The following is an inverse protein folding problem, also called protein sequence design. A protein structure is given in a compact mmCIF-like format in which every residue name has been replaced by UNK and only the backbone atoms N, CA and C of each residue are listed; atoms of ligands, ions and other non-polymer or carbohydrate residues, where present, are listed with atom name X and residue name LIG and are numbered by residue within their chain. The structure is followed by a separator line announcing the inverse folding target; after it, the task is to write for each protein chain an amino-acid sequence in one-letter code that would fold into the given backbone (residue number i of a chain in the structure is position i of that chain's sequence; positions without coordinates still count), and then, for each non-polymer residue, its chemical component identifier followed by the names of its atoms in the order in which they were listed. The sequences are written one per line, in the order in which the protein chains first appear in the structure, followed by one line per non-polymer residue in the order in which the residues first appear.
data_IF_504644118810
#
_entry.id   IF_504644118810
#
_cell.length_a   1.000
_cell.length_b   1.000
_cell.length_c   1.000
_cell.angle_alpha   90.00
_cell.angle_beta   90.00
_cell.angle_gamma   90.00
#
_symmetry.space_group_name_H-M   'P 1'
#
loop_
_entity.id
_entity.type
_entity.pdbx_description
1 polymer ?
#
# COMPACT_ATOMS: atom_id res chain seq x y z
N UNK A 1 -1.83 82.19 -30.68
CA UNK A 1 -1.88 80.43 -31.11
C UNK A 1 -0.84 79.75 -30.07
N UNK A 2 -0.76 78.67 -29.54
CA UNK A 2 -0.06 77.98 -28.78
C UNK A 2 -0.33 76.43 -28.35
N UNK A 3 0.47 75.77 -29.64
CA UNK A 3 0.04 74.47 -29.47
C UNK A 3 0.48 73.45 -28.53
N UNK A 4 0.18 73.06 -27.91
CA UNK A 4 0.20 71.71 -27.15
C UNK A 4 0.67 70.84 -27.75
N UNK A 5 1.83 70.02 -27.86
CA UNK A 5 1.83 68.74 -28.27
C UNK A 5 2.13 68.20 -27.30
N UNK A 6 0.96 67.11 -27.03
CA UNK A 6 1.11 66.09 -25.89
C UNK A 6 1.22 65.01 -26.18
N UNK A 7 2.96 64.58 -26.11
CA UNK A 7 3.56 62.93 -26.51
C UNK A 7 2.95 61.90 -25.15
N UNK A 8 1.91 61.06 -25.91
CA UNK A 8 1.74 59.92 -24.97
C UNK A 8 2.33 59.21 -25.22
N UNK A 9 3.48 58.87 -24.36
CA UNK A 9 4.29 57.45 -23.89
C UNK A 9 3.40 56.50 -23.81
N UNK A 10 3.47 55.36 -25.03
CA UNK A 10 2.69 54.20 -24.96
C UNK A 10 3.55 53.29 -23.62
N UNK A 11 3.74 53.29 -22.69
CA UNK A 11 4.33 52.57 -21.93
C UNK A 11 3.93 51.18 -22.64
N UNK A 12 4.20 50.36 -23.49
CA UNK A 12 3.79 48.74 -23.78
C UNK A 12 4.50 47.86 -22.66
N UNK A 13 3.60 47.41 -21.91
CA UNK A 13 2.92 46.17 -20.61
C UNK A 13 3.15 45.18 -21.73
N UNK A 14 4.32 44.56 -22.42
CA UNK A 14 4.17 43.39 -22.43
C UNK A 14 3.52 42.39 -21.42
N UNK A 15 2.37 41.77 -22.17
CA UNK A 15 2.03 40.65 -21.07
C UNK A 15 3.06 39.77 -21.47
N UNK A 16 4.13 39.34 -20.31
CA UNK A 16 5.17 38.77 -19.85
C UNK A 16 4.36 37.18 -19.78
N UNK A 17 4.14 36.33 -21.08
CA UNK A 17 3.75 35.06 -20.45
C UNK A 17 4.19 34.28 -19.24
N UNK A 18 3.70 34.26 -18.54
CA UNK A 18 3.33 33.85 -17.24
C UNK A 18 2.81 32.01 -18.06
N UNK A 19 3.71 31.48 -18.81
CA UNK A 19 3.52 30.65 -19.71
C UNK A 19 3.68 29.66 -18.27
N UNK A 20 3.03 28.73 -18.05
CA UNK A 20 2.78 27.81 -16.80
C UNK A 20 3.78 26.65 -16.86
N UNK A 21 4.83 26.64 -16.47
CA UNK A 21 5.83 25.69 -16.86
C UNK A 21 5.27 24.35 -16.91
N UNK A 22 5.71 23.71 -17.33
CA UNK A 22 5.79 22.35 -17.48
C UNK A 22 6.62 21.79 -17.30
N UNK A 23 6.99 21.02 -16.18
CA UNK A 23 8.17 20.10 -16.07
C UNK A 23 8.33 18.55 -16.62
N UNK A 24 8.88 18.17 -17.59
CA UNK A 24 9.24 17.43 -17.41
C UNK A 24 10.96 16.58 -17.79
N UNK A 25 10.61 15.73 -16.50
CA UNK A 25 11.88 15.47 -15.32
C UNK A 25 12.03 14.22 -15.96
N UNK A 26 13.25 13.96 -16.81
CA UNK A 26 13.86 12.60 -17.17
C UNK A 26 14.87 11.95 -17.13
N UNK A 27 15.83 13.17 -16.66
CA UNK A 27 16.86 12.89 -16.26
C UNK A 27 17.75 14.14 -15.17
N UNK A 28 18.71 13.75 -14.56
CA UNK A 28 19.19 14.90 -13.56
C UNK A 28 19.40 16.23 -14.06
N UNK A 29 19.89 16.33 -15.43
CA UNK A 29 19.55 17.41 -16.03
C UNK A 29 18.50 18.36 -16.14
N UNK A 30 17.67 17.64 -16.01
CA UNK A 30 16.27 18.14 -16.04
C UNK A 30 15.55 19.04 -14.52
N UNK A 31 16.12 18.23 -13.80
CA UNK A 31 16.41 19.43 -12.62
C UNK A 31 16.98 20.65 -12.26
N UNK A 32 18.38 20.81 -13.09
CA UNK A 32 19.17 21.94 -12.85
C UNK A 32 18.13 22.94 -13.44
N UNK A 33 17.64 22.87 -14.43
CA UNK A 33 16.68 24.04 -15.14
C UNK A 33 16.60 24.60 -14.60
N UNK A 34 16.46 26.21 -14.20
CA UNK A 34 15.79 26.88 -13.26
C UNK A 34 14.31 27.24 -13.16
N UNK A 35 13.43 26.32 -13.77
CA UNK A 35 12.05 27.04 -13.94
C UNK A 35 11.60 26.31 -12.61
N UNK A 36 10.19 26.86 -11.33
CA UNK A 36 8.65 26.41 -10.85
C UNK A 36 8.73 25.45 -11.39
N UNK A 37 8.02 24.39 -10.84
CA UNK A 37 7.42 23.09 -11.40
C UNK A 37 6.50 23.64 -11.14
N UNK A 38 4.95 23.82 -12.26
CA UNK A 38 3.53 24.04 -11.62
C UNK A 38 2.93 22.61 -12.36
N UNK A 39 3.54 22.23 -13.36
CA UNK A 39 2.53 20.81 -14.13
C UNK A 39 4.08 19.85 -13.81
N UNK A 40 3.63 18.29 -13.02
CA UNK A 40 4.68 17.91 -13.13
C UNK A 40 4.27 16.78 -14.25
N UNK A 41 5.40 16.03 -15.24
CA UNK A 41 5.84 14.45 -15.53
C UNK A 41 7.09 14.43 -15.11
N UNK A 42 7.10 13.02 -13.89
CA UNK A 42 8.55 12.47 -14.26
C UNK A 42 8.68 11.21 -14.70
N UNK A 43 9.35 10.71 -15.37
CA UNK A 43 9.22 9.29 -15.98
C UNK A 43 10.49 8.57 -15.68
N UNK A 44 10.59 8.19 -14.61
CA UNK A 44 11.87 7.48 -14.40
C UNK A 44 12.47 6.65 -13.35
N UNK A 45 13.39 5.96 -13.18
CA UNK A 45 13.67 4.58 -12.54
C UNK A 45 14.80 5.31 -11.76
N UNK A 46 15.41 6.16 -12.27
CA UNK A 46 16.88 6.87 -11.93
C UNK A 46 16.96 6.70 -10.52
N UNK A 47 17.14 6.17 -9.76
CA UNK A 47 17.85 6.50 -8.34
C UNK A 47 18.55 7.85 -8.35
N UNK A 48 19.34 8.32 -9.24
CA UNK A 48 20.15 9.84 -9.04
C UNK A 48 19.19 10.45 -8.76
N UNK A 49 17.91 10.65 -9.66
CA UNK A 49 16.73 11.86 -9.36
C UNK A 49 16.44 12.00 -8.34
N UNK A 50 16.09 10.44 -7.38
CA UNK A 50 15.65 10.47 -6.26
C UNK A 50 16.36 10.83 -5.29
N UNK A 51 17.58 10.62 -5.82
CA UNK A 51 18.82 11.26 -4.06
C UNK A 51 19.35 12.82 -4.33
N UNK A 52 18.64 13.23 -5.75
CA UNK A 52 19.10 14.65 -6.22
C UNK A 52 18.70 15.84 -5.29
N UNK A 53 19.63 16.33 -4.54
CA UNK A 53 19.63 17.35 -3.56
C UNK A 53 18.34 18.03 -4.29
N UNK A 54 18.27 18.59 -4.89
CA UNK A 54 17.29 19.66 -5.57
C UNK A 54 15.75 19.52 -5.67
N UNK A 55 15.93 17.87 -5.98
CA UNK A 55 14.52 17.27 -5.98
C UNK A 55 13.40 18.10 -5.54
N UNK A 56 13.00 18.17 -4.11
CA UNK A 56 12.10 18.77 -3.57
C UNK A 56 12.19 20.06 -4.34
N UNK A 57 12.84 20.30 -3.91
CA UNK A 57 13.07 22.26 -4.79
C UNK A 57 12.36 22.40 -5.46
N UNK A 58 12.66 21.58 -6.66
CA UNK A 58 11.58 21.37 -8.06
C UNK A 58 10.36 20.85 -8.15
N UNK A 59 10.03 20.47 -7.37
CA UNK A 59 8.53 19.81 -7.09
C UNK A 59 7.83 20.42 -5.65
N UNK A 60 8.19 21.26 -4.60
CA UNK A 60 7.70 21.83 -3.81
C UNK A 60 6.09 22.64 -4.06
N UNK A 61 6.27 23.46 -5.43
CA UNK A 61 5.44 24.29 -5.80
C UNK A 61 4.27 23.36 -7.04
N UNK A 62 4.45 22.00 -7.15
CA UNK A 62 3.65 21.32 -8.33
C UNK A 62 1.98 21.74 -7.57
N UNK A 63 1.09 22.05 -8.25
CA UNK A 63 -0.43 22.03 -8.13
C UNK A 63 -1.00 21.20 -9.67
N UNK A 64 -0.07 20.16 -10.23
CA UNK A 64 -0.92 19.37 -10.97
C UNK A 64 0.25 17.74 -11.65
N UNK A 65 -0.19 16.91 -11.22
CA UNK A 65 0.81 16.11 -11.20
C UNK A 65 0.15 15.07 -12.59
N UNK A 66 0.65 15.09 -13.52
CA UNK A 66 0.62 14.02 -14.55
C UNK A 66 1.17 12.49 -15.05
N UNK A 67 2.17 12.89 -14.52
CA UNK A 67 3.26 11.46 -13.99
C UNK A 67 4.15 11.51 -13.20
N UNK A 68 3.91 11.09 -11.84
CA UNK A 68 4.66 10.66 -10.91
C UNK A 68 5.06 9.45 -10.26
N UNK A 69 6.59 8.91 -10.56
CA UNK A 69 7.40 8.03 -10.25
C UNK A 69 7.76 8.65 -9.04
N UNK A 70 7.87 7.99 -8.22
CA UNK A 70 8.42 8.76 -6.43
C UNK A 70 8.57 7.06 -5.71
N UNK A 71 9.83 6.72 -5.68
CA UNK A 71 10.50 5.80 -5.12
C UNK A 71 11.94 5.61 -4.15
N UNK A 72 12.10 5.03 -3.27
CA UNK A 72 13.06 4.91 -2.42
C UNK A 72 13.82 6.71 -2.13
N UNK A 73 12.96 7.37 -2.04
CA UNK A 73 13.26 8.52 -1.46
C UNK A 73 13.87 9.22 0.02
N UNK A 74 14.26 9.66 0.44
CA UNK A 74 14.53 10.69 1.73
C UNK A 74 13.23 11.54 2.01
N UNK A 75 12.67 11.98 1.56
CA UNK A 75 11.91 13.26 1.56
C UNK A 75 10.80 12.52 2.19
N UNK A 76 10.23 13.71 2.95
CA UNK A 76 8.93 13.51 4.33
C UNK A 76 7.88 14.18 3.43
N UNK A 77 7.61 14.72 2.42
CA UNK A 77 6.40 15.39 1.75
C UNK A 77 6.89 15.74 0.17
N UNK A 78 5.93 15.24 -0.66
CA UNK A 78 5.55 14.93 -1.99
C UNK A 78 5.53 17.03 -2.40
N UNK A 79 5.27 17.79 -1.83
CA UNK A 79 5.36 18.83 -2.01
C UNK A 79 4.57 20.46 -0.92
N UNK A 80 5.05 21.39 -1.20
CA UNK A 80 3.72 22.35 -0.27
C UNK A 80 3.27 22.77 -0.47
N UNK A 81 2.38 22.51 -1.73
CA UNK A 81 1.11 22.66 -2.51
C UNK A 81 -0.02 22.03 -1.74
N UNK A 82 -0.80 22.70 -1.13
CA UNK A 82 -2.12 22.23 -0.25
C UNK A 82 -2.57 21.06 -0.64
N UNK A 83 -3.27 22.12 -2.20
CA UNK A 83 -4.12 20.98 -3.08
C UNK A 83 -3.10 20.35 -4.46
N UNK A 84 -3.46 19.01 -4.87
CA UNK A 84 -2.83 18.68 -6.07
C UNK A 84 -3.72 18.48 -7.01
N UNK A 85 -3.77 18.71 -8.06
CA UNK A 85 -4.43 17.93 -9.06
C UNK A 85 -4.40 17.09 -9.68
N UNK A 86 -5.26 15.77 -9.96
CA UNK A 86 -4.76 14.61 -10.43
C UNK A 86 -5.93 14.74 -12.13
N UNK A 87 -5.21 15.03 -13.04
CA UNK A 87 -6.22 15.49 -14.21
C UNK A 87 -5.88 13.37 -14.71
N UNK A 88 -7.43 13.72 -16.02
CA UNK A 88 -7.74 12.42 -16.76
C UNK A 88 -6.43 11.16 -17.50
N UNK A 89 -5.96 10.34 -17.12
CA UNK A 89 -4.98 9.63 -17.52
C UNK A 89 -3.82 10.25 -16.48
N UNK A 90 -4.23 10.52 -15.42
CA UNK A 90 -2.82 10.73 -14.50
C UNK A 90 -2.35 9.36 -13.86
N UNK A 91 -0.64 9.44 -13.63
CA UNK A 91 -0.36 8.12 -13.14
C UNK A 91 0.68 8.66 -11.74
N UNK A 92 0.07 8.25 -10.72
CA UNK A 92 1.11 8.14 -9.45
C UNK A 92 1.66 6.37 -8.76
N UNK A 93 3.09 6.81 -8.83
CA UNK A 93 3.43 5.60 -8.11
C UNK A 93 4.24 5.96 -7.09
N UNK A 94 3.95 5.97 -5.28
CA UNK A 94 4.74 6.04 -4.60
C UNK A 94 5.51 4.86 -4.33
N UNK A 95 6.30 4.45 -4.23
CA UNK A 95 6.60 2.81 -3.75
C UNK A 95 8.24 3.05 -2.98
N UNK A 96 8.09 2.29 -1.71
CA UNK A 96 8.55 2.38 -0.67
C UNK A 96 10.09 3.42 -0.14
N UNK A 97 8.88 4.62 0.13
CA UNK A 97 9.19 5.72 0.33
C UNK A 97 9.30 5.70 1.90
N UNK A 98 10.44 5.76 2.82
CA UNK A 98 10.28 4.83 4.41
C UNK A 98 10.09 6.18 5.21
N UNK A 99 10.68 7.54 4.02
CA UNK A 99 10.54 8.91 5.23
C UNK A 99 9.30 9.90 4.83
N UNK A 100 8.62 9.30 4.12
CA UNK A 100 6.99 9.64 2.89
C UNK A 100 6.29 9.90 4.12
N UNK A 101 5.97 10.65 4.74
CA UNK A 101 4.89 11.23 6.00
C UNK A 101 3.46 11.71 5.18
N UNK A 102 3.84 13.01 4.56
CA UNK A 102 1.94 13.33 4.19
C UNK A 102 2.70 13.69 2.90
N UNK A 103 1.06 13.76 2.02
CA UNK A 103 0.37 13.51 0.77
C UNK A 103 -0.10 15.08 0.41
N UNK A 104 -0.20 15.81 -0.30
CA UNK A 104 -1.24 16.98 -0.52
C UNK A 104 -2.35 16.56 -0.66
N UNK A 105 -3.45 17.44 -0.34
CA UNK A 105 -4.87 17.12 -0.76
C UNK A 105 -4.86 16.55 -2.33
N UNK A 106 -5.12 15.07 -2.45
CA UNK A 106 -5.49 15.10 -3.93
C UNK A 106 -6.96 15.31 -4.61
N UNK A 107 -7.13 16.30 -5.65
CA UNK A 107 -8.45 16.29 -6.27
C UNK A 107 -8.32 15.62 -7.73
N UNK A 108 -8.94 14.23 -7.32
CA UNK A 108 -8.94 13.94 -8.83
C UNK A 108 -10.33 14.00 -9.83
N UNK A 109 -10.14 14.55 -10.89
CA UNK A 109 -10.93 14.98 -11.43
C UNK A 109 -11.87 13.66 -12.20
N UNK A 110 -11.10 12.79 -12.96
CA UNK A 110 -11.78 11.81 -13.23
C UNK A 110 -11.19 10.26 -12.77
N UNK A 111 -11.97 9.46 -12.04
CA UNK A 111 -11.35 8.48 -10.78
C UNK A 111 -11.63 7.48 -12.26
N UNK A 112 -11.90 7.30 -13.00
CA UNK A 112 -12.11 6.03 -13.98
C UNK A 112 -10.96 5.85 -15.01
N UNK A 113 -10.16 7.03 -15.13
CA UNK A 113 -9.19 7.01 -16.23
C UNK A 113 -7.90 7.24 -15.46
N UNK A 114 -7.67 6.84 -14.12
CA UNK A 114 -6.56 6.78 -13.21
C UNK A 114 -5.76 6.03 -12.77
N UNK A 115 -4.14 6.03 -12.49
CA UNK A 115 -3.82 5.09 -12.22
C UNK A 115 -2.74 5.40 -10.77
N UNK A 116 -2.98 4.80 -9.98
CA UNK A 116 -2.40 4.82 -8.46
C UNK A 116 -1.81 3.79 -7.93
N UNK A 117 -1.11 3.96 -7.30
CA UNK A 117 0.04 2.93 -7.19
C UNK A 117 0.39 3.26 -5.82
N UNK A 118 0.31 3.00 -4.65
CA UNK A 118 1.02 3.39 -3.31
C UNK A 118 1.28 2.24 -2.29
N UNK A 119 2.90 1.63 -1.89
CA UNK A 119 3.41 0.66 -1.48
C UNK A 119 4.44 0.88 -1.01
N UNK A 120 4.38 0.60 0.38
CA UNK A 120 5.50 0.44 1.27
C UNK A 120 5.82 1.55 1.88
N UNK A 121 5.14 2.54 2.31
CA UNK A 121 5.55 3.96 2.65
C UNK A 121 4.82 3.85 4.28
N UNK A 122 5.86 3.54 4.73
CA UNK A 122 5.36 2.70 6.43
C UNK A 122 4.54 4.03 7.03
N UNK A 123 5.17 5.13 6.95
CA UNK A 123 5.03 6.54 7.64
C UNK A 123 3.50 7.32 6.95
N UNK A 124 3.16 6.95 5.93
CA UNK A 124 2.46 7.33 4.86
C UNK A 124 0.96 7.58 4.96
N UNK A 125 0.05 8.40 5.40
CA UNK A 125 -1.21 8.31 5.99
C UNK A 125 -1.96 8.63 4.14
N UNK A 126 -2.86 7.74 3.87
CA UNK A 126 -3.66 7.67 2.49
C UNK A 126 -4.91 7.97 2.57
N UNK A 127 -5.73 8.07 3.85
CA UNK A 127 -6.84 8.18 4.14
C UNK A 127 -7.54 8.88 3.06
N UNK A 128 -7.05 10.42 3.11
CA UNK A 128 -7.58 11.23 2.00
C UNK A 128 -8.25 10.74 0.56
N UNK A 129 -6.23 10.15 0.02
CA UNK A 129 -6.47 9.57 -1.27
C UNK A 129 -7.42 8.30 -1.40
N UNK A 130 -7.58 7.69 -0.17
CA UNK A 130 -8.52 6.43 -0.53
C UNK A 130 -9.63 7.03 -0.68
N UNK A 131 -10.41 8.01 0.09
CA UNK A 131 -11.37 8.70 0.29
C UNK A 131 -11.99 9.30 -1.20
N UNK A 132 -10.90 9.88 -1.48
CA UNK A 132 -11.09 10.53 -2.45
C UNK A 132 -11.56 9.66 -4.08
N UNK A 133 -10.91 8.61 -3.98
CA UNK A 133 -10.76 7.29 -5.36
C UNK A 133 -12.26 7.05 -4.98
N UNK A 134 -12.42 6.75 -3.65
CA UNK A 134 -13.89 5.79 -3.18
C UNK A 134 -15.28 7.05 -4.20
N UNK A 135 -14.75 8.51 -4.01
CA UNK A 135 -15.72 9.26 -4.31
C UNK A 135 -16.25 9.56 -5.68
N UNK A 136 -14.64 9.47 -6.51
CA UNK A 136 -14.25 9.80 -7.56
C UNK A 136 -14.69 8.42 -8.48
N UNK A 137 -15.31 7.49 -7.83
CA UNK A 137 -15.31 5.96 -8.20
C UNK A 137 -13.89 5.46 -8.88
N UNK A 138 -12.61 5.63 -8.51
CA UNK A 138 -12.02 4.64 -8.87
C UNK A 138 -12.14 3.22 -9.37
N UNK A 139 -11.29 2.49 -10.36
CA UNK A 139 -11.32 1.18 -10.28
C UNK A 139 -11.09 0.27 -9.27
N UNK A 140 -11.72 -0.76 -8.92
CA UNK A 140 -11.69 -2.04 -7.83
C UNK A 140 -9.85 -1.82 -7.33
N UNK A 141 -9.13 -2.24 -8.53
CA UNK A 141 -7.82 -2.66 -8.87
C UNK A 141 -7.18 -1.31 -8.21
N UNK A 142 -7.03 0.03 -8.71
CA UNK A 142 -6.79 0.51 -8.58
C UNK A 142 -6.93 1.45 -6.84
N UNK A 143 -8.07 0.84 -6.31
CA UNK A 143 -8.77 1.18 -4.81
C UNK A 143 -7.59 0.34 -3.98
N UNK A 144 -7.35 -0.97 -4.68
CA UNK A 144 -6.42 -1.72 -4.25
C UNK A 144 -4.82 -2.03 -4.12
N UNK A 145 -4.36 -1.40 -4.92
CA UNK A 145 -3.38 -0.29 -4.95
C UNK A 145 -2.90 0.56 -4.27
N UNK A 146 -4.01 0.94 -3.54
CA UNK A 146 -3.39 1.98 -2.92
C UNK A 146 -3.60 1.59 -1.14
N UNK A 147 -2.04 1.27 -0.37
CA UNK A 147 -1.93 0.74 0.52
C UNK A 147 -3.07 1.66 1.81
N UNK A 148 -3.21 0.93 2.84
CA UNK A 148 -3.57 1.55 4.15
C UNK A 148 -3.03 2.06 4.36
N UNK A 149 -3.28 3.57 5.52
CA UNK A 149 -2.41 3.58 6.28
C UNK A 149 -1.75 2.83 7.41
N UNK A 150 -0.81 3.03 7.86
CA UNK A 150 -0.30 1.98 8.65
C UNK A 150 0.20 0.53 8.51
N UNK A 151 0.15 0.59 6.78
CA UNK A 151 0.82 -0.52 5.93
C UNK A 151 2.01 -0.69 6.33
N UNK A 152 3.15 -2.05 6.64
CA UNK A 152 4.22 -2.23 6.38
C UNK A 152 4.73 -3.42 5.67
N UNK A 153 5.69 -3.85 5.41
CA UNK A 153 6.36 -5.08 4.72
C UNK A 153 6.41 -5.88 6.25
N UNK A 154 6.79 -7.11 5.85
CA UNK A 154 6.88 -8.08 7.49
C UNK A 154 8.47 -8.32 7.74
N UNK A 155 8.24 -7.64 8.44
CA UNK A 155 10.09 -7.79 9.26
C UNK A 155 9.68 -7.87 11.14
N UNK A 156 11.37 -8.72 11.64
CA UNK A 156 10.85 -8.98 13.09
C UNK A 156 11.95 -8.15 13.34
N UNK A 157 11.26 -7.52 14.53
CA UNK A 157 9.99 -6.84 15.10
C UNK A 157 8.94 -5.87 14.33
N UNK A 158 8.43 -6.32 13.88
CA UNK A 158 7.58 -5.42 13.49
C UNK A 158 8.03 -3.97 13.68
N UNK A 159 7.47 -2.83 12.81
CA UNK A 159 7.28 -1.56 13.34
C UNK A 159 6.46 -1.36 14.37
N UNK A 160 6.87 -0.39 14.97
CA UNK A 160 5.07 0.27 16.13
C UNK A 160 4.30 0.86 15.17
N UNK A 161 3.48 0.39 15.48
CA UNK A 161 1.90 1.17 15.08
C UNK A 161 1.49 0.09 13.62
N UNK A 162 2.38 -0.71 13.17
CA UNK A 162 2.04 -1.59 11.55
C UNK A 162 0.24 -2.50 12.00
N UNK A 163 -0.24 -1.59 11.52
CA UNK A 163 -1.83 -2.39 11.58
C UNK A 163 -2.20 -3.56 10.20
N UNK A 164 -1.44 -3.12 8.98
CA UNK A 164 -1.35 -3.84 8.06
C UNK A 164 -0.49 -4.22 7.70
N UNK A 165 -0.17 -5.78 7.15
CA UNK A 165 0.91 -6.39 6.75
C UNK A 165 0.93 -6.88 5.21
N UNK A 166 1.76 -5.78 4.13
CA UNK A 166 1.63 -6.20 2.94
C UNK A 166 2.87 -7.40 2.40
N UNK A 167 2.39 -8.52 3.22
CA UNK A 167 3.86 -9.61 2.55
C UNK A 167 3.19 -10.84 3.64
N UNK A 168 4.26 -11.76 3.24
CA UNK A 168 4.00 -12.96 4.13
C UNK A 168 4.54 -13.31 5.39
N UNK A 169 3.62 -13.28 6.51
CA UNK A 169 3.66 -13.33 7.93
C UNK A 169 3.75 -14.60 8.89
N UNK A 170 5.33 -15.09 8.81
CA UNK A 170 6.01 -15.94 9.11
C UNK A 170 5.75 -16.23 10.90
N UNK A 171 5.09 -17.21 11.22
CA UNK A 171 4.50 -17.67 12.76
C UNK A 171 5.43 -18.52 13.60
N UNK A 172 6.54 -18.88 12.84
CA UNK A 172 7.63 -19.97 13.45
C UNK A 172 7.85 -19.76 14.88
N UNK A 173 8.43 -18.42 14.92
CA UNK A 173 8.59 -17.97 16.26
C UNK A 173 7.83 -16.60 16.44
N UNK A 174 6.92 -17.19 17.53
CA UNK A 174 5.83 -15.68 18.08
C UNK A 174 7.10 -14.37 18.43
N UNK A 175 6.33 -13.08 17.91
CA UNK A 175 6.64 -12.33 18.60
C UNK A 175 5.48 -11.27 19.31
N UNK A 176 5.69 -10.76 20.33
CA UNK A 176 4.74 -9.81 20.80
C UNK A 176 4.14 -8.51 19.68
N UNK A 177 5.02 -7.95 19.05
CA UNK A 177 4.56 -7.48 18.03
C UNK A 177 4.29 -7.57 17.04
N UNK A 178 3.53 -9.08 16.83
CA UNK A 178 2.73 -9.46 15.90
C UNK A 178 1.21 -9.28 16.66
N UNK A 179 0.97 -8.73 18.17
CA UNK A 179 -0.36 -8.62 18.15
C UNK A 179 -0.98 -7.44 17.65
N UNK A 180 -0.13 -6.33 17.26
CA UNK A 180 -0.67 -5.12 16.40
C UNK A 180 -1.21 -5.64 15.22
N UNK A 181 -0.92 -6.60 14.63
CA UNK A 181 -1.37 -7.08 13.09
C UNK A 181 -2.96 -6.84 13.15
N UNK A 182 -3.45 -6.21 12.00
CA UNK A 182 -5.14 -6.39 12.29
C UNK A 182 -5.17 -7.20 11.00
N UNK A 183 -4.65 -6.81 9.79
CA UNK A 183 -5.06 -7.39 8.54
C UNK A 183 -3.51 -8.05 7.66
N UNK A 184 -3.53 -8.95 6.84
CA UNK A 184 -2.52 -9.58 6.32
C UNK A 184 -3.30 -9.35 4.73
N UNK A 185 -2.31 -9.07 3.50
CA UNK A 185 -2.57 -8.86 2.18
C UNK A 185 -1.18 -9.95 1.67
N UNK A 186 -1.96 -10.96 2.17
CA UNK A 186 -0.56 -12.09 1.72
C UNK A 186 -0.55 -13.92 2.46
N UNK A 187 0.56 -14.52 2.91
CA UNK A 187 0.15 -15.46 3.28
C UNK A 187 0.63 -15.23 4.85
N UNK A 188 -0.35 -15.67 5.88
CA UNK A 188 0.16 -16.10 7.43
C UNK A 188 0.24 -17.50 6.71
N UNK A 189 1.76 -18.13 7.74
CA UNK A 189 2.55 -19.23 7.90
C UNK A 189 2.88 -19.83 9.15
N UNK A 190 2.74 -20.89 9.60
CA UNK A 190 3.43 -21.56 10.70
C UNK A 190 3.91 -22.56 10.13
N UNK A 191 5.00 -23.09 10.45
CA UNK A 191 5.80 -24.17 9.37
C UNK A 191 6.79 -24.50 10.44
N UNK A 192 7.17 -26.07 10.74
CA UNK A 192 8.48 -26.43 11.27
C UNK A 192 8.48 -25.80 12.73
N UNK A 193 7.18 -25.50 13.43
CA UNK A 193 7.04 -25.14 14.62
C UNK A 193 6.33 -26.36 15.87
N UNK A 194 7.15 -25.67 17.14
CA UNK A 194 6.77 -27.29 18.37
C UNK A 194 5.58 -26.60 18.75
N UNK A 195 4.96 -25.55 18.48
CA UNK A 195 3.07 -24.78 18.94
C UNK A 195 2.12 -25.93 18.79
N UNK A 196 1.99 -26.09 20.01
CA UNK A 196 0.23 -27.60 20.05
C UNK A 196 -0.66 -26.59 19.79
N UNK A 197 -0.69 -25.48 19.55
CA UNK A 197 -2.04 -24.20 19.21
C UNK A 197 -1.70 -23.42 18.04
N UNK A 198 -2.73 -23.05 17.15
CA UNK A 198 -1.88 -21.64 16.44
C UNK A 198 -2.13 -20.47 16.94
N UNK A 199 -0.81 -19.69 16.79
CA UNK A 199 -0.58 -18.95 17.70
C UNK A 199 -1.83 -18.12 17.70
N UNK A 200 -2.13 -17.18 18.66
CA UNK A 200 -3.06 -15.97 19.19
C UNK A 200 -2.57 -15.02 18.46
N UNK A 201 -3.40 -14.01 17.35
CA UNK A 201 -3.18 -12.89 16.90
C UNK A 201 -4.22 -11.97 17.51
N UNK A 202 -4.11 -11.40 18.46
CA UNK A 202 -5.73 -10.85 19.22
C UNK A 202 -6.10 -9.82 18.42
N UNK A 203 -5.49 -8.73 17.74
CA UNK A 203 -6.24 -7.92 16.41
C UNK A 203 -6.27 -8.19 15.58
N UNK A 204 -5.81 -9.77 14.81
CA UNK A 204 -5.88 -9.92 13.65
C UNK A 204 -7.84 -10.32 13.64
N UNK A 205 -8.09 -9.51 12.32
CA UNK A 205 -9.36 -9.77 12.03
C UNK A 205 -9.41 -10.27 10.19
N UNK A 206 -8.61 -10.21 9.87
CA UNK A 206 -8.74 -10.63 8.13
C UNK A 206 -7.57 -11.19 7.44
N UNK A 207 -7.68 -11.82 6.86
CA UNK A 207 -6.55 -12.41 5.75
C UNK A 207 -7.08 -11.88 4.79
N UNK A 208 -6.28 -11.31 3.36
CA UNK A 208 -6.71 -11.56 2.20
C UNK A 208 -5.58 -12.27 1.37
N UNK A 209 -6.27 -12.76 0.33
CA UNK A 209 -5.08 -13.60 -0.48
C UNK A 209 -4.51 -12.56 -1.40
N UNK A 210 -3.20 -12.48 -1.96
CA UNK A 210 -1.97 -12.12 -2.57
C UNK A 210 -2.51 -13.16 -4.37
N UNK A 211 -2.49 -12.58 -5.31
CA UNK A 211 -2.62 -13.13 -6.39
C UNK A 211 -1.54 -14.30 -6.48
N UNK A 212 -1.81 -15.43 -6.84
CA UNK A 212 -0.60 -16.56 -6.81
C UNK A 212 0.00 -16.97 -5.55
N UNK A 213 -0.55 -16.83 -4.54
CA UNK A 213 0.05 -17.03 -3.47
C UNK A 213 -1.42 -17.51 -1.98
N UNK A 214 -0.69 -18.54 -1.68
CA UNK A 214 -1.69 -18.76 -0.50
C UNK A 214 -1.97 -18.26 0.39
N UNK A 215 -3.34 -17.75 1.21
CA UNK A 215 -3.53 -17.18 2.49
C UNK A 215 -2.97 -17.51 3.49
N UNK A 216 -2.97 -18.95 3.54
CA UNK A 216 -2.13 -19.44 5.11
C UNK A 216 -2.11 -20.75 4.60
N UNK A 217 -1.04 -20.96 5.10
CA UNK A 217 0.23 -22.30 5.20
C UNK A 217 0.59 -22.48 6.18
N UNK A 218 0.40 -23.95 6.54
CA UNK A 218 0.63 -24.55 8.10
C UNK A 218 1.27 -26.35 7.77
N UNK A 219 2.24 -25.73 7.54
CA UNK A 219 3.42 -27.08 7.18
C UNK A 219 3.96 -27.60 8.28
N UNK A 220 3.94 -29.22 8.21
CA UNK A 220 5.05 -29.61 9.11
C UNK A 220 5.35 -29.25 11.03
N UNK A 221 4.19 -28.76 11.41
CA UNK A 221 4.22 -28.94 12.81
C UNK A 221 3.53 -30.39 13.44
N UNK A 222 4.93 -31.17 14.27
CA UNK A 222 4.54 -32.10 14.78
C UNK A 222 4.06 -32.12 15.93
N UNK A 223 3.46 -31.15 16.99
CA UNK A 223 2.56 -31.38 18.32
C UNK A 223 1.26 -30.31 18.11
N UNK A 224 1.34 -29.52 16.90
CA UNK A 224 0.06 -28.82 16.41
C UNK A 224 -1.27 -29.91 16.54
N UNK A 225 -2.26 -29.71 17.28
CA UNK A 225 -3.61 -30.53 17.75
C UNK A 225 -4.82 -29.25 17.30
N UNK A 226 -4.97 -28.09 17.05
CA UNK A 226 -5.71 -26.92 17.18
C UNK A 226 -5.55 -25.69 16.30
N UNK A 227 -6.35 -25.50 15.37
CA UNK A 227 -6.49 -24.31 14.79
C UNK A 227 -7.51 -23.03 14.95
N UNK A 228 -8.25 -23.54 16.58
CA UNK A 228 -9.27 -22.60 16.98
C UNK A 228 -9.16 -20.96 16.64
N UNK A 229 -7.60 -20.37 16.92
CA UNK A 229 -7.45 -19.18 16.88
C UNK A 229 -7.98 -18.46 15.17
N UNK A 230 -8.22 -19.29 13.93
CA UNK A 230 -8.53 -19.00 12.94
C UNK A 230 -9.86 -18.84 12.39
N UNK A 231 -10.74 -19.19 13.73
CA UNK A 231 -11.99 -19.57 13.09
C UNK A 231 -12.86 -18.07 13.04
N UNK A 232 -12.57 -16.97 13.72
CA UNK A 232 -13.11 -15.82 14.10
C UNK A 232 -12.45 -15.26 13.03
N UNK A 233 -11.83 -15.14 12.04
CA UNK A 233 -11.08 -14.41 11.15
C UNK A 233 -11.79 -14.22 9.88
N UNK A 234 -11.86 -13.19 9.29
CA UNK A 234 -12.54 -12.90 7.70
C UNK A 234 -11.27 -13.52 7.16
N UNK A 235 -11.66 -14.29 5.60
CA UNK A 235 -10.40 -15.08 5.12
C UNK A 235 -10.91 -14.35 3.46
N UNK A 236 -10.70 -13.50 2.93
CA UNK A 236 -10.55 -13.06 1.83
C UNK A 236 -10.02 -14.34 1.07
N UNK A 237 -10.47 -14.88 -0.69
CA UNK A 237 -10.08 -15.42 -1.61
C UNK A 237 -10.27 -15.37 -2.79
N UNK A 238 -9.47 -15.08 -3.34
CA UNK A 238 -9.30 -15.07 -4.84
C UNK A 238 -9.47 -16.02 -5.48
N UNK A 239 -8.43 -17.42 -5.27
CA UNK A 239 -8.14 -18.52 -6.17
C UNK A 239 -8.55 -19.38 -4.44
N UNK A 240 -9.52 -20.35 -4.81
CA UNK A 240 -10.08 -21.46 -4.28
C UNK A 240 -8.79 -22.28 -4.47
N UNK A 241 -8.53 -22.63 -5.25
CA UNK A 241 -7.36 -24.03 -5.58
C UNK A 241 -6.07 -23.58 -4.77
N UNK A 242 -5.78 -22.79 -4.34
CA UNK A 242 -4.36 -22.13 -4.02
C UNK A 242 -4.59 -21.93 -2.40
N UNK A 243 -5.95 -21.34 -1.94
CA UNK A 243 -5.97 -20.58 -0.54
C UNK A 243 -5.30 -21.09 0.59
N UNK A 244 -5.41 -22.51 0.81
CA UNK A 244 -4.62 -22.98 1.95
C UNK A 244 -3.82 -24.04 1.09
N UNK A 245 -3.09 -24.53 2.01
CA UNK A 245 -2.19 -25.14 2.06
C UNK A 245 -1.65 -25.86 3.91
N UNK A 246 -2.24 -26.94 4.16
CA UNK A 246 -2.34 -27.64 5.24
C UNK A 246 -1.63 -28.75 4.81
N UNK A 247 -0.29 -29.69 5.60
CA UNK A 247 0.29 -30.54 5.16
C UNK A 247 1.19 -31.10 6.60
N UNK A 248 1.79 -32.32 6.59
CA UNK A 248 2.39 -32.72 7.54
C UNK A 248 2.09 -32.42 8.87
N UNK A 249 1.08 -32.13 9.67
CA UNK A 249 0.64 -32.02 10.77
C UNK A 249 0.06 -33.44 11.44
N UNK A 250 1.09 -34.08 12.30
CA UNK A 250 0.40 -35.51 12.07
C UNK A 250 -0.67 -36.02 13.50
N UNK A 251 -0.35 -34.62 14.51
CA UNK A 251 -1.72 -34.67 15.70
C UNK A 251 -2.91 -33.62 15.23
N UNK A 252 -2.40 -32.94 14.13
CA UNK A 252 -3.91 -32.24 13.76
C UNK A 252 -5.61 -33.04 12.77
N UNK A 253 -6.38 -32.58 14.23
CA UNK A 253 -7.83 -33.07 13.93
C UNK A 253 -8.74 -32.67 14.36
N UNK A 254 -9.76 -32.25 13.22
CA UNK A 254 -11.23 -31.99 13.72
C UNK A 254 -12.06 -32.43 14.95
N UNK A 255 -11.92 -31.87 16.11
CA UNK A 255 -13.22 -32.06 17.01
C UNK A 255 -14.52 -32.05 16.45
N UNK A 256 -15.31 -33.42 16.84
CA UNK A 256 -16.41 -33.30 16.28
C UNK A 256 -17.58 -32.08 16.63
N UNK A 257 -17.02 -31.32 17.91
CA UNK A 257 -17.90 -30.04 18.03
C UNK A 257 -17.87 -28.91 16.82
N UNK A 258 -16.51 -29.05 16.71
CA UNK A 258 -16.25 -27.89 15.70
C UNK A 258 -16.51 -28.50 13.95
N UNK A 259 -16.73 -29.43 13.78
CA UNK A 259 -16.78 -29.84 12.70
C UNK A 259 -17.60 -29.09 11.64
N UNK A 260 -19.00 -27.87 12.36
CA UNK A 260 -19.69 -27.31 11.49
C UNK A 260 -19.30 -26.01 11.17
N UNK A 261 -18.00 -25.68 12.09
CA UNK A 261 -17.58 -24.26 11.83
C UNK A 261 -17.42 -23.63 10.60
N UNK A 262 -18.24 -22.61 10.26
CA UNK A 262 -18.13 -21.89 8.76
C UNK A 262 -16.27 -21.82 8.60
N UNK A 263 -15.46 -22.16 9.05
CA UNK A 263 -13.88 -21.91 8.83
C UNK A 263 -13.37 -23.49 8.30
N UNK A 264 -13.28 -24.24 9.38
CA UNK A 264 -13.96 -25.90 9.55
C UNK A 264 -14.21 -26.38 8.01
N UNK A 265 -15.49 -26.21 7.42
CA UNK A 265 -16.57 -26.51 6.52
C UNK A 265 -16.00 -26.29 5.24
N UNK A 266 -15.25 -24.82 5.24
CA UNK A 266 -14.95 -24.18 3.97
C UNK A 266 -13.33 -24.77 3.46
N UNK A 267 -12.56 -24.76 4.94
CA UNK A 267 -11.63 -25.06 4.32
C UNK A 267 -10.56 -25.62 5.30
N UNK A 268 -10.98 -26.82 5.76
CA UNK A 268 -10.26 -27.73 6.27
C UNK A 268 -11.30 -29.37 5.97
N UNK A 269 -11.63 -29.32 4.81
CA UNK A 269 -12.34 -29.95 4.36
C UNK A 269 -11.38 -31.85 4.06
N UNK A 270 -10.10 -31.34 4.02
CA UNK A 270 -9.01 -32.42 3.99
C UNK A 270 -8.86 -33.00 5.34
N UNK A 271 -8.65 -32.63 6.34
CA UNK A 271 -8.07 -32.88 7.76
C UNK A 271 -9.67 -34.26 8.16
N UNK A 272 -8.96 -35.31 9.31
CA UNK A 272 -10.00 -35.85 9.33
C UNK A 272 -10.56 -35.76 10.86
N UNK A 273 -11.83 -36.19 11.08
CA UNK A 273 -12.01 -36.04 12.16
C UNK A 273 -11.34 -36.52 13.59
N UNK A 274 -10.94 -35.88 15.02
CA UNK A 274 -10.05 -36.69 15.49
C UNK A 274 -11.31 -37.72 16.11
N UNK A 275 -10.49 -38.89 16.00
CA UNK A 275 -11.08 -40.57 16.48
C UNK A 275 -10.83 -40.25 17.99
N UNK A 276 -12.21 -40.59 18.58
CA UNK A 276 -12.60 -40.66 19.85
C UNK A 276 -11.37 -41.20 20.56
N UNK A 277 -10.49 -41.30 21.28
CA UNK A 277 -9.35 -42.05 21.76
C UNK A 277 -10.07 -43.27 22.37
N UNK A 278 -9.75 -44.27 22.49
CA UNK A 278 -10.66 -45.71 22.73
C UNK A 278 -11.08 -45.44 24.21
N UNK A 279 -12.26 -45.42 24.40
CA UNK A 279 -13.07 -46.18 25.10
C UNK A 279 -12.75 -47.86 24.35
N UNK A 280 -11.88 -48.30 24.74
CA UNK A 280 -11.94 -49.52 24.39
C UNK A 280 -11.08 -50.17 25.83
#
# INVERSE_FOLDING_TARGET
MWSLVVLLLSVGCEPGQTGSTMCDIKSVKGLEKQAQCKYLRMYTDDEKIMEHPRLFDKIKTVTTIFKLKFFNTTLTSLTETEVVMLPQKATLELLDNPLLQKLPEFNIVDGRKINIKVLNNPKLDTTQLLEQCKKKRCPTNTIANIQKPYTCTFHRPLPEGCRFVFDSVDLRTYDSSFDQIEVVYGALSLRDSNEKEFPLLPNLRQLSQKPGMPVLVIENNKNLTDLKALYTININVDDMNNAMRIKDNPKLCIEHHDANEPFVVKFLTKIDSCSKAGFI
#
